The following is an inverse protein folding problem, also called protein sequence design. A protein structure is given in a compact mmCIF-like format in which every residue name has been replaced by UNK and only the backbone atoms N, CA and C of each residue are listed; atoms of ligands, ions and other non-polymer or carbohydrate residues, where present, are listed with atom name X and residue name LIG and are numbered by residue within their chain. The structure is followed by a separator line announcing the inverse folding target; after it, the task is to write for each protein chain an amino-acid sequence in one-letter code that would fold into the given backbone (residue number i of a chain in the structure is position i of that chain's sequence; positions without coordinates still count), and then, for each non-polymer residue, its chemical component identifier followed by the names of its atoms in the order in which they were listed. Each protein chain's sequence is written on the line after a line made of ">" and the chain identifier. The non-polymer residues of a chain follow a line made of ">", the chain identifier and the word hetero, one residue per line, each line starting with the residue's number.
data_IF_784544912070
#
_entry.id   IF_784544912070
#
_cell.length_a   1.000
_cell.length_b   1.000
_cell.length_c   1.000
_cell.angle_alpha   90.00
_cell.angle_beta   90.00
_cell.angle_gamma   90.00
#
_symmetry.space_group_name_H-M   'P 1'
#
loop_
_entity.id
_entity.type
_entity.pdbx_description
1 polymer ?
#
# COMPACT_ATOMS: atom_id res chain seq x y z
N UNK A 1 -12.53 -11.44 -2.34
CA UNK A 1 -11.54 -10.92 -1.84
C UNK A 1 -10.41 -9.82 -2.92
N UNK A 2 -10.54 -10.79 -3.81
CA UNK A 2 -9.54 -9.89 -4.93
C UNK A 2 -9.70 -8.49 -5.68
N UNK A 3 -11.19 -8.69 -5.56
CA UNK A 3 -11.77 -7.65 -6.15
C UNK A 3 -11.96 -5.83 -4.96
N UNK A 4 -11.93 -6.49 -3.55
CA UNK A 4 -11.45 -5.15 -2.86
C UNK A 4 -10.07 -5.03 -2.59
N UNK A 5 -9.50 -5.74 -3.18
CA UNK A 5 -7.80 -5.31 -3.29
C UNK A 5 -8.23 -4.45 -4.52
N UNK A 6 -8.69 -4.64 -5.83
CA UNK A 6 -8.46 -3.85 -7.10
C UNK A 6 -9.47 -2.47 -6.92
N UNK A 7 -10.35 -2.70 -6.26
CA UNK A 7 -10.90 -1.26 -5.29
C UNK A 7 -10.09 -0.22 -4.91
N UNK A 8 -9.86 -0.52 -3.82
CA UNK A 8 -8.20 0.28 -2.97
C UNK A 8 -7.06 0.40 -4.06
N UNK A 9 -6.99 -0.39 -5.11
CA UNK A 9 -5.43 -0.28 -6.31
C UNK A 9 -6.49 1.20 -7.21
N UNK A 10 -7.46 0.96 -7.52
CA UNK A 10 -8.25 2.21 -8.44
C UNK A 10 -8.37 3.46 -7.56
N UNK A 11 -8.38 3.10 -6.29
CA UNK A 11 -8.39 4.35 -5.79
C UNK A 11 -7.08 5.13 -5.38
N UNK A 12 -5.81 4.30 -4.83
CA UNK A 12 -4.72 4.76 -4.62
C UNK A 12 -4.01 5.54 -6.36
N UNK A 13 -4.56 4.94 -7.16
CA UNK A 13 -3.92 5.26 -8.25
C UNK A 13 -4.79 6.66 -8.76
N UNK A 14 -6.22 6.92 -8.39
CA UNK A 14 -7.07 8.00 -8.71
C UNK A 14 -6.51 9.72 -7.33
N UNK A 15 -6.12 9.14 -6.53
CA UNK A 15 -5.55 10.42 -5.28
C UNK A 15 -4.06 10.53 -5.17
N UNK A 16 -3.18 9.55 -5.82
CA UNK A 16 -1.68 9.50 -5.91
C UNK A 16 -1.01 9.57 -6.84
N UNK A 17 0.29 9.40 -7.08
CA UNK A 17 0.94 9.42 -8.31
C UNK A 17 1.38 7.93 -8.79
N UNK A 18 1.09 7.02 -8.10
CA UNK A 18 2.10 5.66 -7.74
C UNK A 18 1.29 4.98 -8.89
N UNK A 19 2.16 4.30 -9.85
CA UNK A 19 1.69 3.37 -10.68
C UNK A 19 0.53 2.01 -9.81
N UNK A 20 0.33 1.67 -10.91
CA UNK A 20 -0.69 0.37 -10.68
C UNK A 20 -0.41 -1.10 -10.06
N UNK A 21 1.22 -0.83 -10.19
CA UNK A 21 1.86 -2.15 -9.60
C UNK A 21 1.95 -1.77 -8.50
N UNK A 22 2.65 -0.44 -7.83
CA UNK A 22 2.55 -0.09 -6.69
C UNK A 22 1.80 0.20 -5.92
N UNK A 23 0.04 0.63 -6.36
CA UNK A 23 -1.37 0.53 -5.68
C UNK A 23 -1.63 -0.63 -5.06
N UNK A 24 -0.84 -1.74 -6.33
CA UNK A 24 -1.50 -3.28 -6.18
C UNK A 24 -0.77 -3.49 -4.77
N UNK A 25 0.76 -3.59 -4.49
CA UNK A 25 1.64 -3.71 -3.39
C UNK A 25 0.91 -2.91 -1.95
N UNK A 26 0.46 -2.17 -2.21
CA UNK A 26 0.22 -1.32 -1.09
C UNK A 26 -1.38 -1.72 -0.15
N UNK A 27 -2.19 -1.95 -1.68
CA UNK A 27 -3.85 -2.41 -0.98
C UNK A 27 -3.34 -3.13 -0.73
N UNK A 28 -2.18 -4.22 -1.12
CA UNK A 28 -2.48 -5.88 -0.77
C UNK A 28 -1.88 -5.66 0.92
N UNK A 29 -1.05 -4.90 1.00
CA UNK A 29 -0.48 -4.73 2.27
C UNK A 29 -1.39 -4.44 3.52
N UNK A 30 -2.75 -3.24 2.94
CA UNK A 30 -3.57 -2.96 3.77
C UNK A 30 -4.51 -3.82 4.27
N UNK A 31 -5.19 -4.88 3.34
CA UNK A 31 -5.61 -6.00 3.08
C UNK A 31 -5.20 -6.41 4.21
N UNK A 32 -4.16 -7.00 3.88
CA UNK A 32 -3.76 -8.01 4.68
C UNK A 32 -3.45 -7.27 5.95
N UNK A 33 -3.31 -6.20 6.82
CA UNK A 33 -3.44 -6.04 7.88
C UNK A 33 -4.54 -5.91 8.40
N UNK A 34 -5.73 -5.63 7.95
CA UNK A 34 -7.01 -5.71 8.44
C UNK A 34 -7.81 -7.08 8.23
N UNK A 35 -7.47 -7.86 7.26
CA UNK A 35 -7.48 -9.32 7.46
C UNK A 35 -6.92 -10.21 8.85
N UNK A 36 -5.76 -10.02 8.91
CA UNK A 36 -4.87 -10.68 10.06
C UNK A 36 -4.81 -10.16 11.16
N UNK A 37 -5.21 -8.75 11.75
CA UNK A 37 -4.86 -7.72 12.42
C UNK A 37 -3.53 -8.02 12.73
N UNK A 38 -2.14 -8.49 12.31
CA UNK A 38 -0.93 -8.19 12.33
C UNK A 38 -0.52 -6.45 11.95
N UNK A 39 0.37 -6.00 12.73
CA UNK A 39 1.01 -5.16 11.96
C UNK A 39 2.16 -4.91 11.63
N UNK A 40 2.32 -5.61 10.67
CA UNK A 40 3.60 -5.69 9.48
C UNK A 40 4.16 -4.56 8.79
N UNK A 41 5.14 -3.93 9.01
CA UNK A 41 5.95 -2.95 8.10
C UNK A 41 5.84 -3.23 6.49
N UNK A 42 5.67 -2.09 5.57
CA UNK A 42 5.98 -2.03 4.67
C UNK A 42 7.14 -1.48 4.01
N UNK A 43 7.85 -2.52 3.78
CA UNK A 43 9.16 -2.21 3.92
C UNK A 43 9.68 -1.87 2.19
N UNK A 44 10.41 -0.40 1.78
CA UNK A 44 10.83 0.00 0.63
C UNK A 44 11.51 0.61 0.66
N UNK A 45 11.93 0.76 -0.82
CA UNK A 45 13.19 1.78 -1.14
C UNK A 45 12.74 2.90 -2.36
N UNK A 46 11.44 2.65 -3.03
CA UNK A 46 10.83 3.38 -3.65
C UNK A 46 10.12 4.53 -3.00
N UNK A 47 10.74 6.03 -3.28
CA UNK A 47 10.03 6.77 -2.43
C UNK A 47 8.76 7.31 -2.28
N UNK A 48 7.89 6.93 -3.79
CA UNK A 48 6.34 7.16 -4.12
C UNK A 48 5.80 6.03 -3.40
N UNK A 49 6.04 4.77 -3.28
CA UNK A 49 5.36 4.25 -2.67
C UNK A 49 5.99 4.33 -1.03
N UNK A 50 6.83 4.66 -0.52
CA UNK A 50 7.06 5.34 0.85
C UNK A 50 6.00 6.22 1.09
N UNK A 51 5.65 7.06 0.89
CA UNK A 51 4.98 8.37 0.78
C UNK A 51 3.02 7.89 0.54
N UNK A 52 3.17 6.95 -0.21
CA UNK A 52 1.60 6.51 -0.63
C UNK A 52 0.85 5.47 0.63
N UNK A 53 2.18 4.83 0.50
CA UNK A 53 2.06 3.79 2.32
C UNK A 53 1.93 4.35 3.48
N UNK A 54 2.69 5.78 3.80
CA UNK A 54 2.84 6.48 4.81
C UNK A 54 1.18 6.96 5.04
N UNK A 55 0.82 7.60 3.61
CA UNK A 55 -0.04 8.32 3.71
C UNK A 55 -1.61 7.42 3.73
N UNK A 56 -1.41 5.87 3.88
CA UNK A 56 -2.69 4.93 4.46
C UNK A 56 -2.56 4.55 5.48
N UNK A 57 -1.81 5.49 6.61
CA UNK A 57 -1.26 4.61 8.10
C UNK A 57 -0.59 2.99 7.98
N UNK A 58 0.17 2.74 6.72
CA UNK A 58 0.95 1.55 7.22
C UNK A 58 1.94 2.51 7.77
N UNK A 59 2.85 1.31 8.55
CA UNK A 59 3.95 1.67 9.27
C UNK A 59 4.98 1.15 8.31
N UNK A 60 5.79 2.26 7.66
CA UNK A 60 6.71 2.24 6.92
C UNK A 60 8.62 1.85 7.01
N UNK A 61 9.23 0.90 6.55
CA UNK A 61 10.74 1.09 6.83
C UNK A 61 11.43 1.22 5.62
N UNK A 62 12.51 2.26 5.41
CA UNK A 62 12.73 2.74 4.27
C UNK A 62 13.83 1.77 4.31
N UNK A 63 14.31 1.23 3.18
CA UNK A 63 15.33 0.64 3.18
C UNK A 63 16.23 1.48 1.72
N UNK A 64 18.05 2.12 2.11
CA UNK A 64 18.50 2.66 1.52
C UNK A 64 19.33 1.90 0.42
#
# INVERSE_FOLDING_TARGET
>A
MSEHVLRHVEELVQKTDVRALNALHIASAIMFKAASGLAIPFITSDAKQRDAAQATGLTVIWVD
#
